data_IF_168037379957
#
_entry.id   IF_168037379957
#
_cell.length_a   1.000
_cell.length_b   1.000
_cell.length_c   1.000
_cell.angle_alpha   90.00
_cell.angle_beta   90.00
_cell.angle_gamma   90.00
#
_symmetry.space_group_name_H-M   'P 1'
#
loop_
_entity.id
_entity.type
_entity.pdbx_description
1 polymer ?
#
# COMPACT_ATOMS: atom_id res chain seq x y z
N UNK A 1 -8.19 18.88 -1.07
CA UNK A 1 -8.44 17.60 -1.36
C UNK A 1 -8.37 17.09 -2.61
N UNK A 2 -7.70 16.45 -3.23
CA UNK A 2 -7.75 16.30 -4.59
C UNK A 2 -8.34 15.02 -5.16
N UNK A 3 -8.25 14.52 -6.50
CA UNK A 3 -8.97 13.17 -6.60
C UNK A 3 -7.90 12.49 -7.16
N UNK A 4 -7.85 10.91 -6.85
CA UNK A 4 -6.77 10.18 -7.38
C UNK A 4 -6.82 10.01 -8.52
N UNK A 5 -5.65 9.66 -9.08
CA UNK A 5 -5.87 9.71 -11.25
C UNK A 5 -4.84 8.66 -11.47
N UNK A 6 -5.09 7.37 -10.54
CA UNK A 6 -4.23 6.20 -10.76
C UNK A 6 -2.85 5.79 -10.41
N UNK A 7 -2.20 4.88 -11.04
CA UNK A 7 -1.15 4.77 -10.43
C UNK A 7 0.13 5.28 -10.37
N UNK A 8 0.17 6.10 -11.81
CA UNK A 8 0.80 6.55 -12.53
C UNK A 8 1.35 7.57 -12.04
N UNK A 9 0.91 8.79 -11.84
CA UNK A 9 1.17 10.08 -10.75
C UNK A 9 1.88 10.00 -9.83
N UNK A 10 1.16 8.59 -8.72
CA UNK A 10 1.05 8.38 -7.56
C UNK A 10 2.41 8.55 -6.81
N UNK A 11 2.62 8.57 -5.18
CA UNK A 11 3.82 8.37 -5.04
C UNK A 11 3.66 7.45 -3.45
N UNK A 12 4.36 6.70 -3.52
CA UNK A 12 3.34 5.16 -3.15
C UNK A 12 4.93 4.90 -2.13
N UNK A 13 4.59 4.76 -0.49
CA UNK A 13 5.67 4.47 0.27
C UNK A 13 5.26 2.90 0.47
N UNK A 14 6.31 2.56 0.43
CA UNK A 14 6.66 0.84 0.83
C UNK A 14 7.97 0.73 1.95
N UNK A 15 7.92 -0.38 2.29
CA UNK A 15 8.74 -0.89 3.32
C UNK A 15 9.19 -2.14 3.24
N UNK A 16 10.91 -2.41 2.95
CA UNK A 16 11.06 -4.11 3.06
C UNK A 16 10.61 -5.21 3.81
N UNK A 17 10.55 -4.67 5.15
CA UNK A 17 10.39 -5.50 5.84
C UNK A 17 11.89 -6.16 7.01
N UNK A 18 11.29 -7.54 7.56
CA UNK A 18 12.31 -7.92 8.37
C UNK A 18 13.04 -9.31 7.25
N UNK A 19 12.01 -9.69 6.37
CA UNK A 19 12.25 -10.72 5.73
C UNK A 19 13.74 -10.30 4.76
N UNK A 20 14.90 -11.03 4.46
CA UNK A 20 15.83 -11.00 3.78
C UNK A 20 15.38 -12.14 2.83
N UNK A 21 14.90 -12.92 2.73
CA UNK A 21 14.85 -14.47 1.78
C UNK A 21 13.71 -14.86 1.58
N UNK A 22 12.83 -15.81 1.09
CA UNK A 22 11.71 -16.74 0.85
C UNK A 22 10.69 -15.30 0.20
N UNK A 23 9.56 -16.00 0.36
CA UNK A 23 8.37 -15.69 -0.41
C UNK A 23 7.97 -14.14 -0.40
N UNK A 24 7.75 -13.85 0.76
CA UNK A 24 7.59 -12.98 1.30
C UNK A 24 8.61 -11.49 0.61
N UNK A 25 9.84 -11.72 0.99
CA UNK A 25 11.06 -11.00 0.31
C UNK A 25 10.84 -10.65 -1.43
N UNK A 26 10.53 -11.99 -1.94
CA UNK A 26 10.46 -12.03 -3.65
C UNK A 26 9.41 -11.20 -3.77
N UNK A 27 8.25 -11.64 -2.81
CA UNK A 27 6.72 -10.76 -3.06
C UNK A 27 7.13 -9.50 -3.83
N UNK A 28 7.78 -8.62 -2.18
CA UNK A 28 7.89 -7.18 -2.03
C UNK A 28 8.99 -6.99 -3.33
N UNK A 29 10.17 -7.31 -3.71
CA UNK A 29 10.57 -7.30 -5.09
C UNK A 29 10.27 -7.28 -5.95
N UNK A 30 9.30 -8.00 -6.49
CA UNK A 30 8.23 -7.88 -7.68
C UNK A 30 7.15 -7.00 -7.34
N UNK A 31 6.55 -6.75 -6.66
CA UNK A 31 5.65 -5.72 -6.52
C UNK A 31 6.38 -4.11 -6.64
N UNK A 32 7.34 -3.84 -6.20
CA UNK A 32 8.50 -2.64 -6.16
C UNK A 32 8.89 -3.04 -7.70
N UNK A 33 9.34 -3.71 -8.39
CA UNK A 33 9.78 -3.38 -10.00
C UNK A 33 9.05 -3.53 -10.27
N UNK A 34 7.59 -3.80 -10.32
CA UNK A 34 6.49 -3.82 -11.03
C UNK A 34 5.90 -2.09 -10.84
N UNK A 35 5.90 -1.96 -9.98
CA UNK A 35 5.53 -0.09 -9.21
C UNK A 35 6.51 0.94 -10.56
N UNK A 36 7.85 0.42 -10.19
CA UNK A 36 8.85 1.10 -10.99
C UNK A 36 8.75 1.36 -12.33
N UNK A 37 8.55 0.16 -13.13
CA UNK A 37 9.05 -0.08 -14.18
C UNK A 37 8.08 0.34 -15.12
N UNK A 38 8.45 0.96 -16.31
CA UNK A 38 7.50 1.78 -17.34
C UNK A 38 6.52 0.67 -17.56
N UNK A 39 5.67 1.13 -18.37
CA UNK A 39 4.66 0.80 -19.20
C UNK A 39 4.91 -0.45 -19.70
N UNK A 40 5.79 0.16 -20.95
CA UNK A 40 6.52 -0.82 -21.85
C UNK A 40 6.94 -1.86 -21.33
N UNK A 41 7.17 -2.11 -20.28
CA UNK A 41 8.16 -3.04 -19.77
C UNK A 41 6.78 -3.90 -18.79
N UNK A 42 5.64 -3.50 -18.88
CA UNK A 42 4.78 -4.15 -17.89
C UNK A 42 4.68 -3.54 -16.71
N UNK A 43 5.23 -2.88 -16.52
CA UNK A 43 5.40 -2.04 -15.06
C UNK A 43 3.70 -0.90 -14.97
N UNK A 44 3.54 -0.10 -13.78
CA UNK A 44 3.15 1.03 -13.97
C UNK A 44 3.17 2.17 -13.91
N UNK A 45 4.92 2.81 -13.85
CA UNK A 45 5.59 3.93 -13.78
C UNK A 45 4.79 4.94 -12.84
N UNK A 46 4.69 4.54 -12.06
CA UNK A 46 4.80 5.18 -10.84
C UNK A 46 5.62 6.52 -10.13
N UNK A 47 5.05 7.58 -10.06
CA UNK A 47 6.23 8.52 -10.04
C UNK A 47 7.37 8.66 -8.92
N UNK A 48 6.47 8.22 -7.86
CA UNK A 48 8.05 7.52 -7.08
C UNK A 48 7.38 6.72 -5.98
N UNK A 49 8.11 5.71 -5.49
CA UNK A 49 8.60 5.08 -4.55
C UNK A 49 9.31 6.08 -2.99
N UNK A 50 8.50 5.59 -1.57
CA UNK A 50 9.44 5.84 -0.51
C UNK A 50 9.66 5.43 0.41
N UNK A 51 11.04 5.17 0.97
CA UNK A 51 10.77 3.77 2.26
C UNK A 51 11.30 5.01 3.36
N UNK A 52 10.22 5.12 4.92
CA UNK A 52 10.36 5.76 5.99
C UNK A 52 10.89 5.19 7.01
N UNK A 53 10.73 3.53 7.37
CA UNK A 53 11.38 2.82 7.80
C UNK A 53 10.15 2.93 9.56
N UNK A 54 8.95 3.24 9.25
CA UNK A 54 7.84 3.35 10.14
C UNK A 54 6.72 3.10 9.46
N UNK A 55 5.78 1.80 9.67
CA UNK A 55 4.41 1.74 9.26
C UNK A 55 3.47 3.22 9.65
N UNK A 56 3.78 3.48 10.58
CA UNK A 56 2.90 4.60 11.60
C UNK A 56 3.48 5.59 10.75
N UNK A 57 4.68 6.22 10.49
CA UNK A 57 4.88 7.41 10.31
C UNK A 57 4.27 7.25 8.64
N UNK A 58 4.56 6.47 7.59
CA UNK A 58 3.91 6.54 6.52
C UNK A 58 2.61 6.54 6.02
N UNK A 59 1.50 6.13 6.95
CA UNK A 59 0.49 6.22 7.09
C UNK A 59 0.10 7.62 7.55
N UNK A 60 0.54 8.00 8.31
CA UNK A 60 0.34 9.65 9.17
C UNK A 60 0.43 10.41 8.03
N UNK A 61 1.83 10.25 7.09
CA UNK A 61 1.66 10.68 5.75
C UNK A 61 0.91 10.66 4.69
N UNK A 62 0.77 9.74 4.39
CA UNK A 62 -0.80 9.19 3.95
C UNK A 62 -2.15 9.52 4.38
N UNK A 63 -2.34 10.42 5.14
CA UNK A 63 -3.11 10.75 5.91
C UNK A 63 -3.28 12.00 5.58
N UNK A 64 -1.71 12.79 5.90
CA UNK A 64 -1.45 14.12 5.56
C UNK A 64 -1.47 14.44 4.07
N UNK A 65 -2.10 13.75 3.16
CA UNK A 65 -1.81 13.86 1.66
C UNK A 65 -0.38 13.93 0.97
N UNK A 66 0.70 13.26 1.88
CA UNK A 66 1.93 13.72 1.56
C UNK A 66 2.28 12.45 0.84
N UNK A 67 1.33 11.04 0.71
CA UNK A 67 1.78 10.12 -0.06
C UNK A 67 0.13 10.03 -0.54
N UNK A 68 0.13 9.17 -1.41
CA UNK A 68 -0.88 8.37 -1.77
C UNK A 68 -1.35 7.29 -1.44
N UNK A 69 -0.57 6.36 -0.95
CA UNK A 69 -0.98 5.09 -1.01
C UNK A 69 0.54 4.88 0.51
N UNK A 70 0.58 3.58 0.83
CA UNK A 70 1.16 3.05 1.40
C UNK A 70 0.67 1.46 1.19
N UNK A 71 1.56 0.78 1.11
CA UNK A 71 1.56 -0.84 1.17
C UNK A 71 2.43 -1.40 1.87
N UNK A 72 2.56 -2.35 2.39
CA UNK A 72 3.16 -3.23 3.58
C UNK A 72 2.74 -4.75 3.94
N UNK A 73 2.94 -5.64 3.97
CA UNK A 73 2.85 -7.00 4.21
C UNK A 73 3.90 -7.24 5.32
N UNK A 74 3.14 -7.78 6.54
CA UNK A 74 4.38 -8.35 7.63
C UNK A 74 4.18 -7.06 8.84
N UNK A 75 3.56 -6.24 8.76
CA UNK A 75 3.32 -5.21 10.52
C UNK A 75 2.60 -5.61 10.98
N UNK A 76 2.73 -5.77 12.44
CA UNK A 76 1.59 -5.76 13.62
C UNK A 76 0.95 -4.97 13.58
N UNK A 77 -0.61 -5.60 14.42
CA UNK A 77 -1.47 -4.66 15.22
C UNK A 77 -0.69 -2.75 15.70
N UNK A 78 0.42 -3.52 16.57
CA UNK A 78 0.96 -2.02 17.08
C UNK A 78 1.42 -1.07 16.33
N UNK A 79 2.37 -1.21 15.24
CA UNK A 79 2.45 -0.59 13.73
C UNK A 79 1.93 0.50 12.93
N UNK A 80 0.33 -0.48 13.18
CA UNK A 80 -0.70 0.57 12.40
C UNK A 80 -1.87 1.10 13.17
N UNK A 81 -2.06 0.79 14.05
CA UNK A 81 -3.56 0.30 14.95
C UNK A 81 -3.62 2.15 15.30
N UNK A 82 -2.99 2.70 15.67
CA UNK A 82 -2.90 4.38 15.78
C UNK A 82 -3.25 5.06 14.78
N UNK A 83 -1.99 5.06 13.56
CA UNK A 83 -2.15 5.84 12.60
C UNK A 83 -3.22 5.52 11.81
N UNK A 84 -3.76 3.97 11.63
CA UNK A 84 -5.15 4.13 11.34
C UNK A 84 -6.32 4.87 11.50
N UNK A 85 -6.75 5.10 12.95
CA UNK A 85 -7.73 6.25 13.34
C UNK A 85 -7.28 7.39 12.68
N UNK A 86 -5.97 7.61 12.91
CA UNK A 86 -5.99 9.35 12.00
C UNK A 86 -6.19 8.93 10.41
N UNK A 87 -5.38 7.94 9.89
CA UNK A 87 -6.18 7.44 8.65
C UNK A 87 -7.27 8.01 7.93
N UNK A 88 -8.27 7.29 8.46
CA UNK A 88 -9.88 6.91 8.78
C UNK A 88 -10.63 8.51 9.15
N UNK A 89 -9.88 9.18 9.87
CA UNK A 89 -10.36 10.38 10.33
C UNK A 89 -10.51 11.39 9.36
N UNK A 90 -9.18 11.39 8.75
CA UNK A 90 -8.83 12.57 7.39
C UNK A 90 -9.60 11.91 6.14
N UNK A 91 -10.38 11.14 6.24
CA UNK A 91 -10.91 10.61 4.75
C UNK A 91 -10.39 9.62 4.73
N UNK A 92 -9.19 8.98 4.87
CA UNK A 92 -8.78 8.17 3.68
C UNK A 92 -8.74 6.67 3.92
N UNK A 93 -8.91 5.53 3.23
CA UNK A 93 -9.02 4.41 3.70
C UNK A 93 -7.73 3.36 4.02
N UNK A 94 -8.26 2.26 4.49
CA UNK A 94 -7.39 1.01 4.90
C UNK A 94 -8.19 0.15 4.42
N UNK A 95 -6.89 -0.58 3.82
CA UNK A 95 -7.92 -1.95 2.85
C UNK A 95 -6.49 -3.39 3.04
N UNK A 96 -6.75 -4.57 2.89
CA UNK A 96 -6.36 -5.44 3.15
C UNK A 96 -4.98 -4.96 1.88
N UNK A 97 -3.56 -5.08 1.88
CA UNK A 97 -2.74 -5.20 1.11
C UNK A 97 -2.86 -6.06 -0.18
N UNK A 98 -4.03 -7.19 -0.30
CA UNK A 98 -4.03 -8.27 -1.16
C UNK A 98 -5.55 -8.09 -2.32
N UNK A 99 -6.27 -8.66 -2.92
CA UNK A 99 -7.58 -8.23 -4.21
C UNK A 99 -8.36 -8.76 -2.92
N UNK A 100 -9.67 -8.16 -2.82
CA UNK A 100 -10.89 -9.04 -2.11
C UNK A 100 -11.14 -8.02 -0.99
N UNK A 101 -9.79 -7.84 -0.03
CA UNK A 101 -10.21 -7.42 1.24
C UNK A 101 -10.13 -6.42 1.88
N UNK A 102 -11.88 -5.49 1.06
CA UNK A 102 -12.18 -4.32 1.75
C UNK A 102 -11.87 -3.70 2.94
N UNK A 103 -12.39 -4.19 3.86
CA UNK A 103 -12.60 -4.52 5.36
C UNK A 103 -11.94 -5.16 6.20
N UNK A 104 -10.24 -5.54 6.18
CA UNK A 104 -9.67 -5.75 6.80
C UNK A 104 -9.68 -5.42 8.37
N UNK A 105 -9.36 -6.78 9.43
CA UNK A 105 -9.31 -5.99 10.66
C UNK A 105 -7.60 -6.24 10.88
N UNK A 106 -7.58 -5.35 12.02
CA UNK A 106 -6.61 -4.51 12.41
C UNK A 106 -4.89 -5.45 13.27
N UNK A 107 -5.09 -6.61 12.98
CA UNK A 107 -4.46 -7.84 12.95
C UNK A 107 -4.04 -8.34 11.59
N UNK A 108 -4.39 -8.07 10.82
CA UNK A 108 -4.72 -8.45 9.13
C UNK A 108 -3.11 -8.73 8.57
N UNK A 109 -2.23 -8.24 9.00
CA UNK A 109 -0.64 -8.21 8.82
C UNK A 109 -0.42 -7.89 7.77
N UNK A 110 -1.58 -7.39 6.81
CA UNK A 110 -1.37 -6.99 4.93
C UNK A 110 -2.33 -5.39 4.74
N UNK A 111 -1.64 -4.31 4.75
CA UNK A 111 -1.70 -3.26 4.53
C UNK A 111 -2.17 -2.17 3.00
N UNK A 112 -2.88 -1.92 2.83
CA UNK A 112 -2.56 -0.47 1.85
C UNK A 112 -3.36 0.53 2.30
N UNK A 113 -2.83 1.54 2.85
CA UNK A 113 -3.50 2.87 2.87
C UNK A 113 -3.44 3.41 1.83
N UNK A 114 -4.92 4.31 1.61
CA UNK A 114 -4.59 5.15 0.69
C UNK A 114 -5.52 6.52 0.67
N UNK A 115 -4.98 7.61 1.14
CA UNK A 115 -4.97 9.17 0.97
C UNK A 115 -6.16 9.23 0.66
N UNK A 116 -7.14 10.62 1.77
CA UNK A 116 -8.21 10.99 1.73
C UNK A 116 -8.17 11.78 0.02
N UNK A 117 -9.20 11.58 -0.60
CA UNK A 117 -9.33 11.74 -1.75
C UNK A 117 -10.86 12.18 -2.50
N UNK A 118 -11.29 13.54 -3.41
CA UNK A 118 -12.77 13.11 -3.49
C UNK A 118 -13.42 12.64 -4.49
N UNK A 119 -12.36 11.48 -4.98
CA UNK A 119 -12.79 10.14 -6.04
C UNK A 119 -12.06 9.60 -6.21
N UNK A 120 -11.82 8.37 -6.64
CA UNK A 120 -10.56 7.90 -7.41
C UNK A 120 -10.29 6.55 -6.06
N UNK A 121 -10.37 6.34 -5.32
CA UNK A 121 -10.01 5.90 -4.00
C UNK A 121 -10.01 4.10 -4.85
N UNK A 122 -11.22 4.03 -5.10
CA UNK A 122 -11.54 2.50 -5.27
C UNK A 122 -10.98 2.19 -6.25
N UNK A 123 -10.57 2.71 -7.66
CA UNK A 123 -9.98 2.57 -8.62
C UNK A 123 -8.41 2.98 -8.37
N UNK A 124 -8.06 3.01 -7.49
CA UNK A 124 -6.72 2.94 -7.43
C UNK A 124 -6.26 2.07 -6.16
N UNK A 125 -7.02 1.50 -5.77
CA UNK A 125 -6.99 0.07 -4.92
C UNK A 125 -7.12 -0.84 -5.73
N UNK A 126 -8.03 -0.84 -6.94
CA UNK A 126 -8.76 -2.30 -7.68
C UNK A 126 -6.89 -1.92 -8.40
N UNK A 127 -6.18 -1.15 -9.20
CA UNK A 127 -5.50 -0.96 -10.15
C UNK A 127 -4.19 -1.14 -9.48
N UNK A 128 -3.99 -0.76 -7.84
CA UNK A 128 -2.88 -1.46 -7.29
C UNK A 128 -2.85 -2.78 -6.72
N UNK A 129 -3.85 -3.56 -6.79
CA UNK A 129 -4.21 -4.68 -6.46
C UNK A 129 -3.70 -6.00 -7.79
N UNK A 130 -3.68 -4.92 -9.05
CA UNK A 130 -3.71 -5.50 -10.60
C UNK A 130 -1.90 -5.80 -10.54
N UNK A 131 -1.11 -4.63 -9.62
CA UNK A 131 0.10 -4.96 -9.64
C UNK A 131 0.63 -6.03 -9.01
N UNK A 132 -0.42 -6.69 -7.98
CA UNK A 132 0.11 -7.76 -7.15
C UNK A 132 -0.51 -8.99 -7.76
N UNK A 133 -1.16 -8.94 -8.31
CA UNK A 133 -1.82 -10.74 -9.49
C UNK A 133 -2.17 -11.82 -8.58
N UNK A 134 -1.41 -12.41 -8.71
CA UNK A 134 -1.48 -13.94 -8.19
C UNK A 134 -0.62 -14.29 -7.21
N UNK A 135 0.06 -12.91 -6.65
CA UNK A 135 1.88 -12.97 -5.67
C UNK A 135 0.61 -13.39 -3.94
N UNK A 136 1.06 -13.55 -3.31
CA UNK A 136 0.78 -13.98 -1.89
C UNK A 136 1.32 -13.58 -0.88
N UNK A 137 1.31 -12.83 0.13
CA UNK A 137 1.84 -12.66 1.17
C UNK A 137 1.39 -14.27 1.50
N UNK A 138 2.49 -14.94 2.93
CA UNK A 138 2.66 -15.41 3.94
C UNK A 138 2.14 -15.30 4.90
N UNK A 139 2.00 -13.60 5.56
CA UNK A 139 1.44 -12.91 6.36
C UNK A 139 0.11 -13.03 6.25
N UNK A 140 -0.91 -12.81 7.55
CA UNK A 140 -1.98 -12.76 7.41
C UNK A 140 -3.13 -13.71 7.43
N UNK A 141 -4.40 -13.67 7.18
CA UNK A 141 -5.38 -14.78 6.86
C UNK A 141 -5.32 -15.69 6.06
N UNK A 142 -5.57 -17.14 6.23
CA UNK A 142 -4.82 -17.37 4.90
C UNK A 142 -5.81 -17.52 3.41
#
# INVERSE_FOLDING_TARGET
ISPLQGLSPACIAIEFGSDRQGPNFDLNLDVFATLLRTTSTGGRFVNSLRCTGSAAIAICRVAAGQQDAFWECGSWAWDVAAAWCVLVEAGGIMVDGHPGGWNPLVDNRRYLAVRPATAGQREFVEEFWDVIGEGRSTYGPP
#
